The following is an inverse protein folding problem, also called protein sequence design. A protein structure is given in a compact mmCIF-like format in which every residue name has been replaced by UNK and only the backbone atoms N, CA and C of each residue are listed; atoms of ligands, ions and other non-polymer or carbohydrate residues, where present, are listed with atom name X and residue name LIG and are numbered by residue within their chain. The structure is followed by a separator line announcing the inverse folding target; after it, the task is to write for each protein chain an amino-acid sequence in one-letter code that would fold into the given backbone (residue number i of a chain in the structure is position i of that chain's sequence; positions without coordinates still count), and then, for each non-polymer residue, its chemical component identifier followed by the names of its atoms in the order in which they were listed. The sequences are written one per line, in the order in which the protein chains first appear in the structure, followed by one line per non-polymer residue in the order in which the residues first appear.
data_IF_381141302893
#
_entry.id   IF_381141302893
#
_cell.length_a   1.000
_cell.length_b   1.000
_cell.length_c   1.000
_cell.angle_alpha   90.00
_cell.angle_beta   90.00
_cell.angle_gamma   90.00
#
_symmetry.space_group_name_H-M   'P 1'
#
loop_
_entity.id
_entity.type
_entity.pdbx_description
1 polymer ?
#
# COMPACT_ATOMS: atom_id res chain seq x y z
N UNK A 1 11.58 20.73 -43.93
CA UNK A 1 12.26 19.34 -43.08
C UNK A 1 11.62 19.16 -41.63
N UNK A 2 11.01 17.93 -41.81
CA UNK A 2 10.79 17.43 -40.41
C UNK A 2 11.71 17.69 -39.32
N UNK A 3 11.75 18.47 -38.36
CA UNK A 3 12.64 17.99 -37.04
C UNK A 3 12.08 16.74 -36.18
N UNK A 4 13.02 15.66 -37.06
CA UNK A 4 12.88 14.68 -35.66
C UNK A 4 12.71 15.06 -34.36
N UNK A 5 11.59 14.55 -34.06
CA UNK A 5 11.90 14.42 -32.49
C UNK A 5 12.55 14.00 -31.75
N UNK A 6 13.71 13.75 -31.35
CA UNK A 6 14.66 13.30 -30.14
C UNK A 6 13.56 12.54 -28.94
N UNK A 7 13.66 11.55 -28.99
CA UNK A 7 12.96 10.58 -28.01
C UNK A 7 14.01 10.66 -27.17
N UNK A 8 14.01 11.69 -26.17
CA UNK A 8 14.65 11.79 -24.91
C UNK A 8 14.16 10.31 -23.82
N UNK A 9 15.04 9.58 -23.76
CA UNK A 9 14.73 8.46 -23.02
C UNK A 9 15.18 9.39 -21.43
N UNK A 10 13.98 9.02 -20.82
CA UNK A 10 13.83 9.51 -19.37
C UNK A 10 15.05 9.29 -18.61
N UNK A 11 15.65 10.55 -17.91
CA UNK A 11 16.84 10.71 -17.46
C UNK A 11 16.44 9.12 -16.28
N UNK A 12 17.27 8.56 -15.66
CA UNK A 12 17.39 7.70 -15.24
C UNK A 12 16.94 8.49 -13.46
N UNK A 13 16.19 7.75 -12.52
CA UNK A 13 15.89 8.64 -11.52
C UNK A 13 14.87 10.27 -11.40
N UNK A 14 14.33 10.31 -12.33
CA UNK A 14 13.91 11.37 -12.50
C UNK A 14 12.57 11.78 -11.97
N UNK A 15 11.89 10.71 -11.72
CA UNK A 15 10.76 10.52 -10.84
C UNK A 15 10.73 11.21 -9.36
N UNK A 16 12.21 11.32 -9.07
CA UNK A 16 12.61 12.17 -7.77
C UNK A 16 12.85 13.66 -8.08
N UNK A 17 12.74 13.94 -9.79
CA UNK A 17 12.35 15.24 -10.30
C UNK A 17 11.19 16.05 -9.49
N UNK A 18 10.55 14.95 -10.08
CA UNK A 18 8.69 15.60 -10.28
C UNK A 18 8.29 16.66 -9.47
N UNK A 19 9.06 16.71 -8.20
CA UNK A 19 9.04 17.11 -6.57
C UNK A 19 9.02 18.88 -7.01
N UNK A 20 9.80 18.85 -7.87
CA UNK A 20 10.24 20.84 -8.59
C UNK A 20 9.36 20.67 -9.67
N UNK A 21 8.22 20.79 -8.78
CA UNK A 21 7.10 21.49 -9.59
C UNK A 21 6.96 23.06 -10.27
N UNK A 22 8.21 23.90 -10.22
CA UNK A 22 8.22 25.11 -10.54
C UNK A 22 9.12 25.49 -10.51
N UNK A 23 10.08 27.21 -10.39
CA UNK A 23 10.53 27.97 -10.29
C UNK A 23 10.98 28.16 -8.87
N UNK A 24 9.51 28.89 -8.16
CA UNK A 24 9.37 29.15 -6.93
C UNK A 24 9.57 27.59 -6.35
N UNK A 25 9.55 26.48 -6.28
CA UNK A 25 9.18 25.39 -5.25
C UNK A 25 10.62 24.85 -5.27
N UNK A 26 12.01 24.95 -5.90
CA UNK A 26 13.09 24.42 -6.18
C UNK A 26 13.49 24.86 -5.06
N UNK A 27 13.51 25.51 -4.39
CA UNK A 27 14.01 25.73 -2.60
C UNK A 27 12.74 25.38 -1.54
N UNK A 28 11.84 24.72 -2.04
CA UNK A 28 11.40 24.17 -1.11
C UNK A 28 12.26 22.63 -0.23
N UNK A 29 12.10 22.18 0.61
CA UNK A 29 12.14 21.33 1.66
C UNK A 29 12.08 19.92 0.61
N UNK A 30 11.16 19.64 0.36
CA UNK A 30 10.80 18.52 -0.61
C UNK A 30 11.41 18.59 -1.78
N UNK A 31 11.81 19.57 -2.84
CA UNK A 31 11.71 19.83 -3.94
C UNK A 31 13.84 19.52 -3.63
N UNK A 32 14.18 19.89 -2.63
CA UNK A 32 16.06 19.70 -1.93
C UNK A 32 15.94 17.85 -1.69
N UNK A 33 14.59 17.72 -0.95
CA UNK A 33 14.83 16.09 -1.22
C UNK A 33 14.79 15.18 -1.94
N UNK A 34 13.81 15.57 -3.19
CA UNK A 34 14.03 15.09 -4.39
C UNK A 34 15.34 14.99 -4.87
N UNK A 35 15.85 16.39 -5.09
CA UNK A 35 17.00 16.49 -5.94
C UNK A 35 18.15 15.64 -4.93
N UNK A 36 18.21 15.97 -3.69
CA UNK A 36 19.27 14.70 -2.93
C UNK A 36 19.49 13.28 -3.63
N UNK A 37 17.87 12.52 -3.25
CA UNK A 37 17.61 11.28 -4.08
C UNK A 37 18.32 11.22 -5.14
N UNK A 38 17.56 11.58 -6.12
CA UNK A 38 18.48 11.92 -7.45
C UNK A 38 19.62 11.62 -7.46
N UNK A 39 20.30 12.76 -6.76
CA UNK A 39 21.67 13.10 -6.97
C UNK A 39 22.35 11.82 -6.10
N UNK A 40 21.64 11.04 -5.31
CA UNK A 40 22.36 10.05 -4.84
C UNK A 40 22.44 8.47 -5.51
N UNK A 41 21.41 7.91 -5.60
CA UNK A 41 21.06 7.33 -6.51
C UNK A 41 21.96 7.27 -7.90
N UNK A 42 21.73 8.11 -8.80
CA UNK A 42 23.05 8.71 -9.56
C UNK A 42 24.31 8.56 -9.11
N UNK A 43 25.29 8.59 -7.89
CA UNK A 43 26.19 7.80 -7.65
C UNK A 43 26.30 6.52 -7.78
N UNK A 44 25.11 5.70 -7.03
CA UNK A 44 24.59 4.19 -7.17
C UNK A 44 25.58 3.91 -8.56
N UNK A 45 24.74 4.53 -9.42
CA UNK A 45 24.58 4.25 -11.01
C UNK A 45 26.06 4.50 -11.60
N UNK A 46 26.47 5.25 -11.03
CA UNK A 46 28.43 5.04 -11.35
C UNK A 46 29.25 3.77 -10.92
N UNK A 47 28.43 3.10 -9.91
CA UNK A 47 29.40 1.71 -9.67
C UNK A 47 28.35 0.30 -10.39
N UNK A 48 27.62 0.85 -11.19
CA UNK A 48 26.91 -0.25 -11.81
C UNK A 48 27.96 -1.41 -12.90
N UNK A 49 27.90 -2.75 -12.51
CA UNK A 49 29.17 -3.65 -13.12
C UNK A 49 28.85 -3.27 -14.66
N UNK A 50 28.12 -3.06 -15.11
CA UNK A 50 28.11 -2.66 -16.94
C UNK A 50 28.38 -1.60 -17.41
N UNK A 51 28.83 -0.35 -16.60
CA UNK A 51 29.10 0.32 -16.40
C UNK A 51 31.05 0.38 -17.23
N UNK A 52 31.30 1.49 -17.86
CA UNK A 52 32.90 2.08 -17.70
C UNK A 52 33.70 2.41 -16.53
N UNK A 53 34.26 2.14 -15.57
CA UNK A 53 34.88 2.00 -14.65
C UNK A 53 34.95 3.87 -14.24
N UNK A 54 34.84 4.43 -13.78
CA UNK A 54 34.92 5.83 -13.21
C UNK A 54 36.33 5.98 -12.57
N UNK A 55 37.07 7.04 -13.51
CA UNK A 55 38.15 7.50 -12.41
C UNK A 55 38.00 7.73 -11.22
N UNK A 56 38.33 7.77 -9.71
CA UNK A 56 38.63 7.73 -8.60
C UNK A 56 38.70 9.83 -8.37
N UNK A 57 39.40 10.32 -9.40
CA UNK A 57 38.85 11.56 -9.12
C UNK A 57 37.28 12.06 -9.58
N UNK A 58 37.21 11.86 -10.39
CA UNK A 58 35.95 12.04 -11.43
C UNK A 58 34.60 11.15 -10.17
N UNK A 59 34.72 10.63 -9.77
CA UNK A 59 34.11 9.65 -8.44
C UNK A 59 34.35 11.00 -7.74
N UNK A 60 35.13 10.96 -7.06
CA UNK A 60 35.18 11.61 -5.25
C UNK A 60 34.89 13.36 -5.65
N UNK A 61 34.88 13.91 -7.13
CA UNK A 61 34.08 15.37 -7.43
C UNK A 61 32.73 15.16 -7.39
N UNK A 62 31.98 14.23 -7.77
CA UNK A 62 30.65 13.86 -7.91
C UNK A 62 30.22 13.54 -6.45
N UNK A 63 31.14 12.62 -5.74
CA UNK A 63 30.59 12.34 -4.07
C UNK A 63 30.97 13.61 -3.49
N UNK A 64 31.71 14.59 -3.40
CA UNK A 64 31.47 15.18 -2.72
C UNK A 64 30.48 16.21 -2.46
N UNK A 65 30.45 16.98 -3.63
CA UNK A 65 29.34 17.42 -3.81
C UNK A 65 27.92 17.18 -3.13
N UNK A 66 27.57 15.98 -3.47
CA UNK A 66 26.51 15.15 -3.36
C UNK A 66 26.34 14.86 -1.74
N UNK A 67 27.31 14.22 -1.29
CA UNK A 67 27.25 13.92 0.20
C UNK A 67 27.21 15.42 1.13
N UNK A 68 27.80 16.60 0.59
CA UNK A 68 27.37 18.32 1.57
C UNK A 68 26.14 18.40 0.98
N UNK A 69 25.48 18.44 0.56
CA UNK A 69 24.02 18.27 -0.22
C UNK A 69 23.33 17.44 0.57
N UNK A 70 23.65 16.19 0.83
CA UNK A 70 22.69 15.31 1.72
C UNK A 70 23.05 15.96 2.52
N UNK A 71 24.11 15.63 2.84
CA UNK A 71 24.29 15.84 4.82
C UNK A 71 23.83 17.29 4.83
N UNK A 72 23.13 18.44 4.20
CA UNK A 72 22.31 19.57 4.66
C UNK A 72 20.76 19.09 5.21
N UNK A 73 20.29 18.09 4.22
CA UNK A 73 19.20 17.17 3.97
C UNK A 73 19.49 16.43 5.36
N UNK A 74 19.58 15.67 5.83
CA UNK A 74 19.84 14.81 6.76
C UNK A 74 19.32 15.76 7.83
N UNK A 75 20.15 16.76 8.29
CA UNK A 75 19.57 17.64 9.78
C UNK A 75 18.08 18.26 9.52
N UNK A 76 17.75 18.28 8.21
CA UNK A 76 16.27 18.59 8.09
C UNK A 76 15.38 17.77 7.93
N UNK A 77 15.18 16.63 8.12
CA UNK A 77 14.55 15.39 7.62
C UNK A 77 14.71 14.36 7.63
N UNK A 78 13.71 12.91 8.04
CA UNK A 78 13.86 11.45 8.06
C UNK A 78 14.32 11.44 6.84
N UNK A 79 13.54 11.37 5.73
CA UNK A 79 13.94 11.14 4.42
C UNK A 79 15.19 11.69 4.03
N UNK A 80 16.08 12.73 4.66
CA UNK A 80 17.40 13.67 4.13
C UNK A 80 18.47 11.86 5.22
N UNK A 81 18.23 11.61 6.15
CA UNK A 81 18.96 10.82 6.29
C UNK A 81 19.46 9.06 5.85
N UNK A 82 18.45 9.04 5.27
CA UNK A 82 18.12 7.82 4.34
C UNK A 82 19.06 8.42 2.99
N UNK A 83 18.87 9.27 2.34
CA UNK A 83 19.63 9.77 1.13
C UNK A 83 20.83 10.04 1.72
N UNK A 84 21.64 11.13 2.90
CA UNK A 84 22.79 10.50 3.06
C UNK A 84 23.46 9.30 2.91
N UNK A 85 22.81 8.35 3.58
CA UNK A 85 23.17 7.52 3.70
C UNK A 85 23.38 6.26 2.58
N UNK A 86 22.75 6.37 1.51
CA UNK A 86 23.21 6.40 0.13
C UNK A 86 24.39 6.52 -0.09
N UNK A 87 24.22 8.11 -0.09
CA UNK A 87 25.72 9.13 -0.53
C UNK A 87 27.07 8.00 0.05
N UNK A 88 26.97 8.45 1.36
CA UNK A 88 27.75 7.76 2.50
C UNK A 88 28.59 6.27 1.82
N UNK A 89 27.50 5.41 2.06
CA UNK A 89 27.98 3.76 1.44
C UNK A 89 28.01 3.25 0.03
N UNK A 90 27.53 4.80 -1.04
CA UNK A 90 28.46 4.38 -1.84
C UNK A 90 29.72 4.57 -2.28
N UNK A 91 30.26 5.48 -1.39
CA UNK A 91 31.68 6.28 -1.27
C UNK A 91 32.36 4.72 -0.27
N UNK A 92 32.08 4.32 0.31
CA UNK A 92 33.05 3.04 0.86
C UNK A 92 33.10 1.90 -0.07
N UNK A 93 31.73 1.51 -0.77
CA UNK A 93 31.29 0.19 -1.62
C UNK A 93 32.53 0.72 -3.26
N UNK A 94 32.71 2.24 -3.18
CA UNK A 94 33.79 2.59 -3.99
C UNK A 94 34.99 2.21 -3.40
N UNK A 95 35.21 2.93 -2.54
CA UNK A 95 36.87 3.02 -1.66
C UNK A 95 37.24 1.22 -1.24
N UNK A 96 36.41 0.44 -1.09
CA UNK A 96 36.58 -1.04 -1.14
C UNK A 96 36.20 -1.85 -1.95
N UNK A 97 35.96 -1.44 -2.94
CA UNK A 97 35.52 -2.49 -4.31
C UNK A 97 33.87 -3.25 -4.18
N UNK A 98 33.90 -2.98 -3.03
CA UNK A 98 32.45 -3.67 -2.75
C UNK A 98 31.26 -3.21 -2.92
N UNK A 99 30.57 -4.14 -3.91
CA UNK A 99 28.96 -3.20 -4.42
C UNK A 99 27.75 -3.39 -3.26
N UNK A 100 28.17 -4.50 -2.50
CA UNK A 100 27.04 -4.70 -1.40
C UNK A 100 26.80 -4.30 -0.68
N UNK A 101 27.79 -3.08 -0.12
CA UNK A 101 27.61 -2.39 0.98
C UNK A 101 26.50 -1.37 1.11
N UNK A 102 25.95 -1.12 -0.42
CA UNK A 102 25.11 -0.19 -0.69
C UNK A 102 23.53 -0.61 -0.10
N UNK A 103 23.56 -2.19 -0.64
CA UNK A 103 22.02 -2.58 -0.13
C UNK A 103 21.29 -2.37 1.28
N UNK A 104 22.58 -1.96 2.23
CA UNK A 104 21.25 -2.15 3.12
C UNK A 104 20.46 -0.33 3.09
N UNK A 105 21.48 0.63 2.69
CA UNK A 105 20.70 2.10 2.58
C UNK A 105 19.87 1.62 1.30
N UNK A 106 20.12 1.28 0.32
CA UNK A 106 18.92 1.20 -0.91
C UNK A 106 17.76 0.73 -0.16
N UNK A 107 17.45 -0.67 0.31
CA UNK A 107 16.60 -1.00 1.31
C UNK A 107 15.60 -0.25 2.22
N UNK A 108 16.60 0.55 3.00
CA UNK A 108 15.93 1.27 4.06
C UNK A 108 15.39 2.13 3.49
N UNK A 109 15.66 3.20 2.30
CA UNK A 109 15.02 4.02 1.41
C UNK A 109 14.02 3.81 0.72
N UNK A 110 13.97 2.48 0.37
CA UNK A 110 12.61 1.45 -0.21
C UNK A 110 11.46 1.41 0.60
N UNK A 111 12.01 1.34 1.69
CA UNK A 111 11.17 0.94 2.64
C UNK A 111 10.51 1.79 3.47
N UNK A 112 11.29 2.77 3.80
CA UNK A 112 10.92 4.09 4.03
C UNK A 112 9.97 4.99 2.77
N UNK A 113 9.77 4.75 1.99
CA UNK A 113 9.39 5.35 0.95
C UNK A 113 7.83 4.60 0.31
N UNK A 114 8.00 3.14 0.70
CA UNK A 114 6.68 2.28 0.64
C UNK A 114 5.96 2.68 1.84
N UNK A 115 6.65 2.99 3.25
CA UNK A 115 5.52 3.34 4.24
C UNK A 115 5.17 4.66 3.95
N UNK A 116 5.74 5.46 3.53
CA UNK A 116 5.35 6.98 3.11
C UNK A 116 4.57 6.71 1.92
N UNK A 117 3.98 5.53 1.17
CA UNK A 117 3.50 5.89 0.28
C UNK A 117 3.40 6.13 -1.19
N UNK A 118 4.92 6.30 -1.41
CA UNK A 118 5.38 6.90 -2.53
C UNK A 118 6.00 5.90 -3.09
N UNK A 119 5.68 5.12 -4.05
CA UNK A 119 5.87 3.70 -4.30
C UNK A 119 6.19 3.47 -5.80
N UNK A 120 5.78 4.70 -7.10
CA UNK A 120 6.73 4.58 -7.86
C UNK A 120 8.11 5.47 -7.96
N UNK A 121 8.93 5.64 -6.59
CA UNK A 121 9.66 6.16 -6.05
C UNK A 121 10.56 4.94 -5.31
N UNK A 122 9.51 4.67 -4.74
CA UNK A 122 10.37 3.24 -3.88
C UNK A 122 10.63 1.82 -5.13
N UNK A 123 10.06 1.96 -6.27
CA UNK A 123 10.47 0.60 -7.13
C UNK A 123 11.19 1.21 -7.71
N UNK A 124 11.27 2.64 -8.17
CA UNK A 124 12.98 2.99 -8.57
C UNK A 124 14.24 2.36 -8.38
N UNK A 125 14.20 3.07 -6.43
CA UNK A 125 15.10 2.39 -5.63
C UNK A 125 15.38 1.10 -5.73
N UNK A 126 14.64 -0.34 -5.86
CA UNK A 126 14.24 -1.43 -5.54
C UNK A 126 15.11 -2.06 -7.35
N UNK A 127 14.69 -1.20 -7.85
CA UNK A 127 15.22 -1.44 -9.63
C UNK A 127 16.64 -1.27 -9.31
N UNK A 128 16.97 0.00 -8.97
CA UNK A 128 18.14 0.53 -9.10
C UNK A 128 19.32 -0.47 -8.14
N UNK A 129 18.80 -1.42 -6.89
CA UNK A 129 19.18 -2.17 -6.32
C UNK A 129 19.50 -3.32 -6.91
N UNK A 130 18.40 -4.42 -7.52
CA UNK A 130 18.26 -4.95 -8.85
C UNK A 130 19.36 -5.29 -9.50
N UNK A 131 19.20 -3.78 -10.41
CA UNK A 131 20.36 -3.73 -11.30
C UNK A 131 21.64 -3.32 -11.02
N UNK A 132 21.87 -2.89 -9.91
CA UNK A 132 23.31 -2.57 -9.70
C UNK A 132 24.23 -3.56 -8.71
N UNK A 133 23.38 -4.04 -7.72
CA UNK A 133 23.76 -4.65 -6.70
C UNK A 133 23.29 -6.10 -7.25
N UNK A 134 22.07 -6.69 -7.72
CA UNK A 134 21.18 -8.11 -7.68
C UNK A 134 22.15 -9.33 -8.20
N UNK A 135 23.28 -9.52 -9.07
CA UNK A 135 24.13 -10.24 -9.35
C UNK A 135 25.34 -10.49 -7.68
N UNK A 136 25.81 -9.69 -6.61
CA UNK A 136 25.95 -9.84 -5.91
C UNK A 136 25.47 -9.49 -4.70
N UNK A 137 24.01 -9.63 -4.47
CA UNK A 137 23.55 -10.02 -3.39
C UNK A 137 23.35 -11.63 -2.59
N UNK A 138 23.25 -11.49 -1.36
CA UNK A 138 23.35 -12.53 -0.97
C UNK A 138 21.68 -13.20 -0.86
N UNK A 139 21.88 -14.92 -1.32
CA UNK A 139 20.67 -15.01 -1.44
C UNK A 139 19.60 -15.13 -0.29
N UNK A 140 19.42 -14.55 0.59
CA UNK A 140 18.55 -13.74 1.13
C UNK A 140 18.06 -12.00 1.14
N UNK A 141 19.05 -11.37 0.65
CA UNK A 141 19.18 -10.10 0.07
C UNK A 141 17.94 -10.53 -0.92
N UNK A 142 18.72 -11.17 -1.73
CA UNK A 142 17.92 -11.23 -3.54
C UNK A 142 16.64 -12.05 -3.41
N UNK A 143 16.27 -12.66 -2.34
CA UNK A 143 14.74 -12.91 -2.07
C UNK A 143 13.72 -11.89 -1.68
N UNK A 144 14.75 -11.50 -1.03
CA UNK A 144 13.86 -9.79 0.19
C UNK A 144 14.00 -9.16 -0.81
N UNK A 145 14.76 -8.83 -1.93
CA UNK A 145 14.36 -7.59 -2.74
C UNK A 145 13.59 -8.05 -3.67
N UNK A 146 13.64 -9.16 -4.04
CA UNK A 146 12.38 -9.84 -4.79
C UNK A 146 10.76 -10.01 -4.30
N UNK A 147 10.92 -10.35 -3.30
CA UNK A 147 9.19 -10.08 -2.23
C UNK A 147 9.30 -8.79 -2.15
N UNK A 148 10.11 -7.64 -1.77
CA UNK A 148 9.26 -6.62 -1.50
C UNK A 148 9.60 -5.87 -3.41
N UNK A 149 9.74 -5.82 -4.25
CA UNK A 149 9.65 -5.44 -5.47
C UNK A 149 8.51 -5.93 -5.79
N UNK A 150 8.25 -7.38 -5.85
CA UNK A 150 6.64 -7.88 -6.01
C UNK A 150 6.21 -7.04 -5.77
N UNK A 151 5.72 -6.70 -4.37
CA UNK A 151 5.04 -6.52 -3.44
C UNK A 151 4.65 -5.07 -3.92
N UNK A 152 5.37 -3.78 -4.05
CA UNK A 152 5.59 -2.99 -4.79
C UNK A 152 4.71 -2.64 -5.86
N UNK A 153 4.98 -3.40 -6.61
CA UNK A 153 3.90 -3.46 -8.37
C UNK A 153 2.96 -4.17 -7.54
N UNK A 154 2.63 -5.12 -6.87
CA UNK A 154 1.42 -5.35 -6.94
C UNK A 154 0.49 -4.10 -6.16
N UNK A 155 0.91 -3.12 -5.41
CA UNK A 155 0.09 -1.83 -4.59
C UNK A 155 0.31 -0.79 -6.10
N UNK A 156 0.87 -0.83 -6.99
CA UNK A 156 0.93 -0.17 -8.20
C UNK A 156 -0.14 -0.69 -9.21
N UNK A 157 -0.54 -1.92 -8.46
CA UNK A 157 -1.91 -2.53 -9.66
C UNK A 157 -1.18 -3.32 -10.74
N UNK A 158 0.01 -3.32 -10.62
CA UNK A 158 0.73 -3.76 -12.33
C UNK A 158 1.08 -5.15 -11.99
N UNK A 159 0.11 -6.19 -11.94
CA UNK A 159 -0.24 -7.50 -11.41
C UNK A 159 0.89 -8.43 -12.46
N UNK A 160 1.06 -8.19 -13.62
CA UNK A 160 1.56 -9.10 -14.43
C UNK A 160 3.55 -9.22 -13.87
N UNK A 161 3.76 -7.91 -13.79
CA UNK A 161 5.29 -7.50 -13.23
C UNK A 161 5.26 -8.57 -11.92
N UNK A 162 4.23 -7.91 -10.92
CA UNK A 162 4.34 -8.50 -9.57
C UNK A 162 3.83 -10.01 -9.73
N UNK A 163 3.06 -10.72 -10.35
CA UNK A 163 3.23 -12.07 -10.73
C UNK A 163 4.59 -12.52 -10.62
N UNK A 164 5.29 -12.20 -12.15
CA UNK A 164 6.84 -12.29 -12.09
C UNK A 164 7.59 -12.55 -11.21
N UNK A 165 7.80 -11.05 -10.55
CA UNK A 165 8.55 -10.62 -9.73
C UNK A 165 8.30 -12.06 -8.43
N UNK A 166 7.23 -12.10 -7.96
CA UNK A 166 7.02 -12.82 -6.74
C UNK A 166 7.22 -14.68 -7.49
N UNK A 167 6.92 -15.03 -8.38
CA UNK A 167 7.72 -16.36 -8.95
C UNK A 167 9.02 -16.45 -8.66
N UNK A 168 9.56 -15.42 -9.11
CA UNK A 168 11.31 -15.60 -9.39
C UNK A 168 11.71 -15.53 -7.65
N UNK A 169 10.99 -14.71 -6.75
CA UNK A 169 11.45 -14.95 -5.38
C UNK A 169 11.04 -16.40 -5.06
N UNK A 170 9.87 -16.90 -5.72
CA UNK A 170 9.82 -18.09 -4.47
C UNK A 170 10.58 -19.17 -5.47
N UNK A 171 11.48 -19.23 -6.02
CA UNK A 171 12.12 -20.12 -6.90
C UNK A 171 13.48 -19.84 -6.31
N UNK A 172 13.73 -18.35 -6.38
CA UNK A 172 15.08 -18.01 -5.60
C UNK A 172 14.93 -18.64 -3.81
N UNK A 173 14.03 -18.43 -3.30
CA UNK A 173 13.81 -18.85 -1.75
C UNK A 173 13.79 -20.40 -1.98
N UNK A 174 13.26 -21.47 -2.61
CA UNK A 174 13.58 -22.64 -2.97
C UNK A 174 15.46 -23.49 -2.88
N UNK A 175 15.91 -22.21 -3.99
CA UNK A 175 16.94 -22.93 -4.17
C UNK A 175 17.90 -22.34 -2.83
N UNK A 176 17.50 -21.32 -1.89
CA UNK A 176 18.00 -21.08 -0.82
C UNK A 176 17.53 -22.19 0.29
N UNK A 177 16.50 -22.68 0.58
CA UNK A 177 15.92 -23.46 0.91
C UNK A 177 15.15 -22.62 2.26
N UNK A 178 14.85 -21.53 2.29
CA UNK A 178 14.09 -20.71 2.91
C UNK A 178 12.89 -20.53 2.34
N UNK A 179 11.92 -21.94 3.22
CA UNK A 179 10.84 -22.34 3.63
C UNK A 179 9.55 -21.25 4.14
N UNK A 180 10.14 -20.18 4.68
CA UNK A 180 8.92 -19.22 4.91
C UNK A 180 9.12 -17.96 4.10
N UNK A 181 10.26 -17.50 3.22
CA UNK A 181 10.14 -16.65 1.54
C UNK A 181 9.20 -17.43 0.98
N UNK A 182 9.90 -18.66 0.51
CA UNK A 182 8.74 -19.53 -0.46
C UNK A 182 7.38 -19.61 -0.24
N UNK A 183 6.65 -19.90 1.01
CA UNK A 183 5.72 -19.23 1.49
C UNK A 183 5.09 -17.94 1.30
N UNK A 184 5.71 -16.97 1.69
CA UNK A 184 5.08 -15.51 1.73
C UNK A 184 5.11 -15.07 -0.23
N UNK A 185 5.86 -15.90 -1.20
CA UNK A 185 5.49 -15.59 -2.39
C UNK A 185 4.42 -16.13 -2.68
N UNK A 186 4.52 -16.95 -2.25
CA UNK A 186 2.81 -17.93 -2.83
C UNK A 186 1.83 -17.17 -2.16
N UNK A 187 1.52 -16.46 -1.11
CA UNK A 187 0.62 -15.47 -0.43
C UNK A 187 0.82 -14.52 -1.59
N UNK A 188 2.13 -13.82 -2.01
CA UNK A 188 2.47 -12.31 -2.61
C UNK A 188 1.44 -12.92 -4.10
N UNK A 189 1.32 -13.99 -4.69
CA UNK A 189 0.67 -14.87 -5.53
C UNK A 189 -0.24 -14.54 -6.26
N UNK A 190 -1.26 -15.47 -4.74
CA UNK A 190 -2.38 -14.97 -4.23
C UNK A 190 -2.97 -13.86 -4.20
N UNK A 191 -2.73 -13.05 -3.51
CA UNK A 191 -3.36 -11.66 -3.22
C UNK A 191 -3.13 -10.89 -4.63
N UNK A 192 -2.01 -10.89 -5.66
CA UNK A 192 -1.81 -10.38 -7.11
C UNK A 192 -3.45 -10.86 -7.57
N UNK A 193 -3.54 -12.61 -7.78
CA UNK A 193 -4.90 -12.75 -8.04
C UNK A 193 -6.19 -12.02 -7.39
N UNK A 194 -6.04 -11.76 -6.03
CA UNK A 194 -7.29 -11.11 -5.54
C UNK A 194 -7.35 -9.77 -6.06
N UNK A 195 -6.14 -9.24 -6.36
CA UNK A 195 -6.54 -7.63 -7.12
C UNK A 195 -7.14 -8.08 -8.43
N UNK A 196 -6.64 -8.82 -9.08
CA UNK A 196 -7.31 -9.81 -10.40
C UNK A 196 -8.93 -9.96 -10.94
N UNK A 197 -9.42 -9.68 -9.18
CA UNK A 197 -10.65 -10.47 -9.26
C UNK A 197 -11.21 -12.03 -9.71
N UNK A 198 -9.47 -12.43 -9.27
CA UNK A 198 -9.87 -13.81 -9.53
C UNK A 198 -9.84 -14.82 -7.73
N UNK A 199 -11.09 -14.50 -7.40
CA UNK A 199 -11.21 -14.84 -5.95
C UNK A 199 -11.15 -15.71 -5.78
N UNK A 200 -11.71 -16.81 -6.17
CA UNK A 200 -12.05 -18.48 -6.00
C UNK A 200 -10.49 -19.05 -6.31
N UNK A 201 -9.80 -18.70 -6.84
CA UNK A 201 -8.62 -19.09 -7.34
C UNK A 201 -7.42 -18.86 -6.63
N UNK A 202 -7.82 -18.04 -6.09
CA UNK A 202 -7.03 -17.13 -4.72
C UNK A 202 -7.10 -17.77 -3.69
N UNK A 203 -8.17 -17.84 -2.88
CA UNK A 203 -9.02 -18.55 -1.86
C UNK A 203 -8.37 -20.02 -1.86
N UNK A 204 -8.33 -20.81 -2.83
CA UNK A 204 -8.04 -22.39 -2.54
C UNK A 204 -6.51 -21.77 -2.92
N UNK A 205 -5.78 -21.52 -3.16
CA UNK A 205 -4.32 -21.01 -3.14
C UNK A 205 -4.30 -20.76 -1.55
N UNK A 206 -4.19 -19.57 -0.91
CA UNK A 206 -3.94 -19.37 0.27
C UNK A 206 -4.69 -20.43 1.47
N UNK A 207 -5.60 -21.30 1.48
CA UNK A 207 -5.79 -22.27 1.99
C UNK A 207 -4.88 -23.15 1.52
N UNK A 208 -4.24 -23.61 0.60
CA UNK A 208 -2.83 -24.78 0.52
C UNK A 208 -2.07 -24.06 1.25
N UNK A 209 -1.34 -22.84 1.10
CA UNK A 209 -0.26 -22.12 2.12
C UNK A 209 -0.69 -22.36 3.25
N UNK A 210 -1.80 -22.10 3.95
CA UNK A 210 -2.81 -22.31 5.08
C UNK A 210 -1.91 -23.16 6.08
N UNK A 211 -2.29 -24.62 5.09
CA UNK A 211 -2.04 -25.82 5.67
C UNK A 211 -0.85 -26.32 5.71
N UNK A 212 0.09 -25.68 4.98
CA UNK A 212 1.42 -25.70 4.78
C UNK A 212 2.39 -24.62 5.97
N UNK A 213 1.65 -23.99 6.25
CA UNK A 213 2.20 -22.96 7.33
C UNK A 213 1.81 -23.55 8.55
N UNK A 214 0.73 -24.11 9.05
CA UNK A 214 0.45 -24.90 9.81
C UNK A 214 0.94 -25.95 10.29
N UNK A 215 1.21 -26.94 9.04
CA UNK A 215 2.04 -27.98 9.23
C UNK A 215 3.63 -27.88 9.92
N UNK A 216 4.43 -26.27 9.14
CA UNK A 216 5.58 -25.97 9.14
C UNK A 216 5.81 -25.45 10.74
N UNK A 217 4.26 -24.66 11.44
CA UNK A 217 4.58 -23.67 12.70
C UNK A 217 4.94 -22.42 12.44
N UNK A 218 4.53 -21.99 10.94
CA UNK A 218 5.34 -20.51 10.73
C UNK A 218 4.25 -19.47 10.97
N UNK A 219 3.52 -19.35 12.45
CA UNK A 219 2.89 -18.55 12.62
C UNK A 219 2.61 -16.98 12.59
N UNK A 220 3.60 -16.25 11.33
CA UNK A 220 3.08 -15.14 10.73
C UNK A 220 2.50 -15.34 9.23
N UNK A 221 3.21 -16.75 8.52
CA UNK A 221 2.74 -16.96 6.78
C UNK A 221 1.02 -17.43 7.22
N UNK A 222 0.71 -18.27 8.54
CA UNK A 222 -0.52 -18.37 9.03
C UNK A 222 -1.22 -17.50 9.06
N UNK A 223 -0.84 -16.32 9.56
CA UNK A 223 -1.64 -15.06 9.64
C UNK A 223 -2.48 -14.36 8.74
N UNK A 224 -1.57 -14.54 7.94
CA UNK A 224 -0.91 -13.59 6.22
C UNK A 224 -2.12 -14.49 5.34
N UNK A 225 -1.96 -15.70 5.36
CA UNK A 225 -2.90 -16.23 4.50
C UNK A 225 -4.10 -16.40 4.78
N UNK A 226 -4.81 -16.55 6.24
CA UNK A 226 -5.81 -16.25 6.74
C UNK A 226 -6.66 -14.64 6.45
N UNK A 227 -5.55 -13.61 7.05
CA UNK A 227 -6.00 -12.24 6.40
C UNK A 227 -6.39 -12.84 4.91
N UNK A 228 -5.55 -13.15 3.95
CA UNK A 228 -5.93 -13.20 2.73
C UNK A 228 -6.82 -14.01 2.22
N UNK A 229 -7.53 -14.98 3.14
CA UNK A 229 -9.01 -15.80 2.74
C UNK A 229 -9.99 -14.69 3.64
N UNK A 230 -9.80 -14.14 4.41
CA UNK A 230 -10.85 -13.08 4.72
C UNK A 230 -11.08 -11.70 3.83
N UNK A 231 -10.01 -11.91 3.05
CA UNK A 231 -9.93 -10.57 1.98
C UNK A 231 -10.67 -11.18 0.54
N UNK A 232 -10.51 -12.55 0.11
CA UNK A 232 -11.06 -13.32 -0.70
C UNK A 232 -12.47 -13.25 0.00
N UNK A 233 -13.28 -13.56 1.02
CA UNK A 233 -14.30 -13.92 1.04
C UNK A 233 -15.22 -12.61 1.29
N UNK A 234 -14.20 -11.68 1.30
CA UNK A 234 -15.33 -10.22 2.20
C UNK A 234 -15.33 -10.08 0.31
N UNK A 235 -14.19 -9.24 -0.69
CA UNK A 235 -14.93 -9.44 -2.27
C UNK A 235 -15.81 -10.46 -2.83
N UNK A 236 -16.16 -11.58 -2.37
CA UNK A 236 -17.37 -12.76 -2.72
C UNK A 236 -18.47 -12.00 -2.16
N UNK A 237 -18.84 -11.09 -1.28
CA UNK A 237 -19.69 -10.96 -1.01
C UNK A 237 -20.18 -11.58 0.76
N UNK A 238 -18.83 -12.70 0.97
CA UNK A 238 -19.59 -13.47 2.26
C UNK A 238 -18.84 -12.76 3.71
N UNK A 239 -18.93 -11.85 3.91
CA UNK A 239 -18.87 -11.01 5.42
C UNK A 239 -18.54 -11.89 6.45
N UNK A 240 -19.63 -12.92 6.46
CA UNK A 240 -20.38 -13.77 8.11
C UNK A 240 -19.06 -14.42 7.58
N UNK A 241 -18.64 -15.14 6.58
CA UNK A 241 -17.38 -16.26 6.57
C UNK A 241 -15.91 -15.27 6.93
N UNK A 242 -16.00 -14.31 6.21
CA UNK A 242 -14.83 -13.73 6.28
C UNK A 242 -14.25 -13.17 7.72
N UNK A 243 -15.19 -12.70 8.84
CA UNK A 243 -14.77 -12.31 9.82
C UNK A 243 -14.11 -12.88 10.80
N UNK A 244 -14.65 -14.50 10.82
CA UNK A 244 -13.53 -15.05 11.77
C UNK A 244 -11.96 -15.67 11.13
N UNK A 245 -11.75 -14.98 10.02
CA UNK A 245 -10.81 -15.46 9.42
C UNK A 245 -9.92 -13.98 9.49
N UNK A 246 -10.02 -13.07 9.62
CA UNK A 246 -9.64 -11.98 9.51
C UNK A 246 -9.39 -11.67 11.25
N UNK A 247 -10.28 -12.00 12.21
CA UNK A 247 -10.41 -12.18 13.48
C UNK A 247 -8.78 -12.92 14.13
N UNK A 248 -9.25 -14.34 12.82
CA UNK A 248 -8.18 -15.23 13.79
C UNK A 248 -6.38 -14.29 13.01
N UNK A 249 -6.51 -14.05 12.15
CA UNK A 249 -5.51 -13.03 11.61
C UNK A 249 -4.92 -12.44 12.89
N UNK A 250 -6.00 -11.24 13.17
CA UNK A 250 -5.41 -10.48 14.17
C UNK A 250 -4.84 -10.95 15.15
N UNK A 251 -5.38 -12.13 15.68
CA UNK A 251 -4.83 -13.03 16.69
C UNK A 251 -3.31 -13.62 16.74
N UNK A 252 -3.05 -13.72 15.40
CA UNK A 252 -1.84 -14.48 15.40
C UNK A 252 -0.70 -13.94 14.94
N UNK A 253 -0.67 -12.32 14.38
CA UNK A 253 -0.14 -11.39 14.33
C UNK A 253 0.84 -11.08 15.75
N UNK A 254 1.77 -10.97 15.84
CA UNK A 254 2.58 -10.07 16.30
C UNK A 254 3.14 -9.09 16.18
N UNK A 255 3.29 -8.76 14.97
CA UNK A 255 3.41 -7.41 14.53
C UNK A 255 2.22 -6.43 14.55
N UNK A 256 2.51 -4.92 15.58
CA UNK A 256 1.52 -4.38 15.47
C UNK A 256 0.94 -3.57 14.19
N UNK A 257 1.81 -3.87 13.46
CA UNK A 257 1.17 -2.74 12.42
C UNK A 257 0.63 -4.09 11.92
N UNK A 258 0.79 -4.81 11.20
CA UNK A 258 -0.25 -6.02 10.43
C UNK A 258 -1.68 -6.59 11.69
N UNK A 259 -1.38 -6.41 13.04
CA UNK A 259 -2.73 -6.78 13.97
C UNK A 259 -3.58 -5.52 13.35
N UNK A 260 -2.92 -4.14 13.41
CA UNK A 260 -4.16 -3.25 13.30
C UNK A 260 -4.66 -3.36 12.26
N UNK A 261 -4.07 -3.78 10.73
CA UNK A 261 -4.21 -4.08 9.42
C UNK A 261 -5.89 -5.26 9.58
N UNK A 262 -5.29 -6.32 10.17
CA UNK A 262 -6.08 -7.74 10.52
C UNK A 262 -7.63 -6.72 11.21
N UNK A 263 -7.33 -5.92 12.28
CA UNK A 263 -8.79 -5.16 13.16
C UNK A 263 -9.21 -4.40 11.38
N UNK A 264 -8.86 -3.80 11.33
CA UNK A 264 -9.19 -2.59 10.42
C UNK A 264 -10.34 -3.53 8.92
N UNK A 265 -9.82 -4.67 8.97
CA UNK A 265 -10.31 -5.67 8.22
C UNK A 265 -11.60 -6.17 8.48
N UNK A 266 -11.09 -6.27 9.95
CA UNK A 266 -12.88 -6.95 10.55
C UNK A 266 -13.97 -6.10 10.78
N UNK A 267 -12.94 -4.39 10.83
CA UNK A 267 -14.04 -3.27 11.23
C UNK A 267 -15.06 -3.26 9.93
N UNK A 268 -14.07 -3.29 8.63
CA UNK A 268 -14.86 -3.08 7.22
C UNK A 268 -15.78 -4.27 7.10
N UNK A 269 -15.62 -5.57 7.33
CA UNK A 269 -16.35 -6.63 7.37
C UNK A 269 -17.85 -6.67 8.24
N UNK A 270 -17.48 -6.09 9.65
CA UNK A 270 -18.19 -6.05 10.52
C UNK A 270 -19.89 -4.65 9.76
N UNK A 271 -18.93 -3.72 9.35
CA UNK A 271 -19.81 -2.58 8.81
C UNK A 271 -20.89 -3.21 7.30
N UNK A 272 -20.09 -3.78 6.77
CA UNK A 272 -20.86 -4.88 5.67
C UNK A 272 -22.25 -5.56 6.01
N UNK A 273 -21.76 -5.98 6.98
CA UNK A 273 -23.25 -6.88 8.04
C UNK A 273 -23.74 -6.01 8.65
N UNK A 274 -23.74 -4.84 8.60
CA UNK A 274 -24.77 -3.43 9.25
C UNK A 274 -24.14 -3.31 10.99
N UNK A 275 -23.59 -4.07 11.34
CA UNK A 275 -22.37 -3.91 12.98
C UNK A 275 -21.45 -2.42 12.36
N UNK A 276 -22.74 -1.59 12.68
CA UNK A 276 -21.95 -0.31 12.65
C UNK A 276 -21.19 0.07 13.96
N UNK A 277 -21.76 -0.50 15.12
CA UNK A 277 -20.64 0.33 16.34
C UNK A 277 -19.85 -0.61 16.74
N UNK A 278 -19.59 -2.00 16.07
CA UNK A 278 -18.94 -3.10 16.20
C UNK A 278 -17.59 -2.52 15.42
N UNK A 279 -17.71 -2.27 14.49
CA UNK A 279 -17.04 -1.40 12.72
C UNK A 279 -16.15 -0.07 13.43
N UNK A 280 -17.17 0.78 14.29
CA UNK A 280 -16.60 2.28 15.13
C UNK A 280 -15.49 1.66 15.88
N UNK A 281 -15.81 0.28 16.32
CA UNK A 281 -14.97 0.24 18.04
C UNK A 281 -13.53 -0.06 17.03
N UNK A 282 -13.52 -1.28 16.43
CA UNK A 282 -12.44 -1.43 15.88
C UNK A 282 -11.56 -0.74 14.86
N UNK A 283 -12.21 0.14 14.57
CA UNK A 283 -11.62 1.16 13.80
C UNK A 283 -11.44 2.21 14.25
N UNK A 284 -11.52 2.60 15.23
CA UNK A 284 -11.15 3.84 16.47
C UNK A 284 -9.96 3.02 17.12
N UNK A 285 -9.43 1.73 17.36
CA UNK A 285 -8.84 1.25 17.94
C UNK A 285 -7.52 1.33 16.99
N UNK A 286 -7.92 0.81 15.61
CA UNK A 286 -6.73 1.42 14.69
C UNK A 286 -6.32 2.52 14.54
N UNK A 287 -6.97 3.72 14.57
CA UNK A 287 -6.96 4.97 13.86
C UNK A 287 -6.10 5.54 15.12
N UNK A 288 -6.39 5.12 16.72
CA UNK A 288 -6.20 5.50 17.86
C UNK A 288 -3.87 4.93 18.33
N UNK A 289 -3.83 3.76 17.32
CA UNK A 289 -2.86 3.01 17.67
C UNK A 289 -2.15 2.94 16.20
N UNK A 290 -2.45 3.00 15.19
CA UNK A 290 -1.67 2.86 13.86
C UNK A 290 -0.88 4.06 14.06
N UNK A 291 0.13 3.56 12.92
CA UNK A 291 1.79 4.59 12.76
C UNK A 291 1.91 4.56 10.99
N UNK A 292 1.48 3.59 10.62
CA UNK A 292 1.53 3.43 8.97
C UNK A 292 0.32 4.82 8.44
N UNK A 293 0.93 5.37 7.50
CA UNK A 293 -0.12 6.65 6.73
C UNK A 293 -0.89 5.59 6.57
N UNK A 294 -0.88 4.36 5.80
CA UNK A 294 -2.04 3.45 5.31
C UNK A 294 -2.81 3.31 5.86
N UNK A 295 -2.39 2.42 6.97
CA UNK A 295 -3.37 1.94 8.27
C UNK A 295 -3.88 3.32 8.64
N UNK A 296 -3.66 4.54 9.21
CA UNK A 296 -4.30 5.37 9.86
C UNK A 296 -4.92 5.91 8.96
N UNK A 297 -5.26 6.11 7.35
CA UNK A 297 -6.22 6.78 6.25
C UNK A 297 -7.16 6.30 6.23
N UNK A 298 -7.00 4.67 5.80
CA UNK A 298 -7.74 3.54 5.64
C UNK A 298 -8.93 3.62 7.05
N UNK A 299 -8.66 3.61 8.16
CA UNK A 299 -9.66 4.03 9.22
C UNK A 299 -10.01 4.73 9.15
N UNK A 300 -9.68 6.25 8.98
CA UNK A 300 -10.37 7.19 9.09
C UNK A 300 -11.66 7.34 7.74
N UNK A 301 -11.11 6.73 6.72
CA UNK A 301 -12.44 6.60 5.83
C UNK A 301 -13.34 6.19 6.20
N UNK A 302 -13.07 4.65 6.62
CA UNK A 302 -14.32 3.68 7.31
C UNK A 302 -14.73 4.11 8.26
N UNK A 303 -14.01 5.17 9.30
CA UNK A 303 -14.91 5.74 10.50
C UNK A 303 -15.89 6.98 9.62
N UNK A 304 -15.26 7.35 8.47
CA UNK A 304 -16.56 8.46 7.96
C UNK A 304 -17.43 7.77 7.88
N UNK A 305 -17.44 6.19 7.00
CA UNK A 305 -18.31 5.64 6.25
C UNK A 305 -19.36 5.00 7.24
N UNK A 306 -18.53 4.80 8.58
CA UNK A 306 -19.88 4.23 9.50
C UNK A 306 -20.40 5.59 10.19
N UNK A 307 -19.94 6.84 10.13
CA UNK A 307 -20.97 7.96 10.86
C UNK A 307 -21.87 7.95 9.74
N UNK A 308 -21.89 7.78 8.17
CA UNK A 308 -22.83 7.66 7.29
C UNK A 308 -23.58 6.84 7.17
N UNK A 309 -23.49 5.57 7.51
CA UNK A 309 -24.18 4.65 7.82
C UNK A 309 -25.31 4.53 9.32
N UNK A 310 -24.76 5.35 10.58
CA UNK A 310 -25.66 5.59 11.30
C UNK A 310 -25.96 7.08 11.06
N UNK A 311 -26.03 7.62 10.18
CA UNK A 311 -26.75 8.96 9.76
C UNK A 311 -25.90 10.14 10.70
N UNK A 312 -25.42 10.10 11.19
CA UNK A 312 -23.86 10.91 11.90
C UNK A 312 -24.01 12.28 10.93
N UNK A 313 -24.38 13.00 11.04
CA UNK A 313 -23.63 14.21 10.01
C UNK A 313 -22.29 14.87 10.46
N UNK A 314 -22.20 14.97 12.01
CA UNK A 314 -21.17 15.46 12.54
C UNK A 314 -19.96 14.99 12.70
N UNK A 315 -20.24 13.58 12.94
CA UNK A 315 -18.97 12.60 12.62
C UNK A 315 -18.54 12.25 11.43
N UNK A 316 -19.04 12.55 10.24
CA UNK A 316 -19.02 12.36 8.67
C UNK A 316 -18.17 13.55 8.38
N UNK A 317 -18.86 14.73 8.98
CA UNK A 317 -18.03 16.14 8.63
C UNK A 317 -16.30 15.81 9.19
N UNK A 318 -16.53 15.80 10.48
CA UNK A 318 -15.19 15.13 11.32
C UNK A 318 -14.60 14.68 10.73
N UNK A 319 -14.36 13.21 10.25
CA UNK A 319 -14.13 12.17 9.59
C UNK A 319 -13.57 12.84 8.11
N UNK A 320 -14.32 13.37 7.35
CA UNK A 320 -13.87 13.91 6.13
C UNK A 320 -12.97 14.59 5.94
N UNK A 321 -12.93 15.69 7.60
CA UNK A 321 -12.15 17.06 7.29
C UNK A 321 -10.93 16.13 7.63
N UNK A 322 -10.37 15.48 8.01
CA UNK A 322 -9.20 14.92 8.90
C UNK A 322 -9.11 13.87 7.44
N UNK A 323 -9.80 13.58 6.38
CA UNK A 323 -8.97 12.96 5.31
C UNK A 323 -8.90 13.85 4.54
N UNK A 324 -9.06 15.17 3.93
CA UNK A 324 -9.04 15.94 3.41
C UNK A 324 -7.55 16.80 3.59
N UNK A 325 -7.12 16.59 4.97
CA UNK A 325 -5.67 17.23 4.99
C UNK A 325 -4.81 16.23 4.47
N UNK A 326 -5.17 14.99 4.10
CA UNK A 326 -4.06 14.14 4.20
C UNK A 326 -4.39 13.86 3.04
N UNK A 327 -5.19 14.06 2.38
CA UNK A 327 -5.60 13.89 0.15
C UNK A 327 -4.71 13.82 -0.46
N UNK A 328 -3.63 15.06 -0.75
CA UNK A 328 -2.26 15.19 -1.20
C UNK A 328 -1.39 13.59 -1.02
N UNK A 329 -1.40 13.35 -0.49
CA UNK A 329 -0.30 12.27 -0.07
C UNK A 329 -0.81 10.92 -0.20
N UNK A 330 -2.12 10.84 -0.42
CA UNK A 330 -2.84 9.48 -0.31
C UNK A 330 -2.52 9.20 -1.68
N UNK A 331 -2.44 7.82 -2.21
CA UNK A 331 -2.13 6.64 -3.45
C UNK A 331 -3.73 7.00 -4.31
N UNK A 332 -3.90 7.01 -5.52
CA UNK A 332 -5.43 6.79 -6.05
C UNK A 332 -5.76 5.88 -5.45
N UNK A 333 -5.45 4.58 -5.62
CA UNK A 333 -6.50 3.69 -4.49
C UNK A 333 -7.08 4.29 -3.28
N UNK A 334 -6.28 4.70 -2.32
CA UNK A 334 -7.14 4.98 -1.17
C UNK A 334 -7.66 6.18 -1.34
N UNK A 335 -7.10 7.68 -2.56
CA UNK A 335 -7.89 8.55 -2.99
C UNK A 335 -9.79 8.53 -3.37
N UNK A 336 -9.65 7.06 -4.62
CA UNK A 336 -10.87 6.68 -5.08
C UNK A 336 -11.46 5.99 -4.14
N UNK A 337 -11.01 5.47 -3.01
CA UNK A 337 -12.03 4.46 -2.16
C UNK A 337 -13.07 6.13 -1.44
N UNK A 338 -11.82 7.02 -0.80
CA UNK A 338 -12.27 8.20 0.10
C UNK A 338 -13.62 8.63 -0.41
N UNK A 339 -13.69 9.40 -2.48
CA UNK A 339 -14.24 9.47 -2.91
C UNK A 339 -15.47 8.82 -2.91
N UNK A 340 -15.64 7.68 -3.39
CA UNK A 340 -16.24 6.95 -3.04
C UNK A 340 -17.18 7.08 -2.10
N UNK A 341 -16.77 6.53 -0.68
CA UNK A 341 -17.42 6.28 0.55
C UNK A 341 -18.05 7.85 1.17
N UNK A 342 -17.32 8.97 0.89
CA UNK A 342 -18.00 10.27 0.34
C UNK A 342 -19.15 10.41 -0.47
N UNK A 343 -19.51 9.51 -1.27
CA UNK A 343 -20.17 10.12 -2.56
C UNK A 343 -21.51 9.23 -1.96
N UNK A 344 -20.78 8.08 -1.46
CA UNK A 344 -22.25 7.04 -0.85
C UNK A 344 -22.93 7.81 0.85
N UNK A 345 -21.98 8.16 1.45
CA UNK A 345 -22.39 8.98 2.46
C UNK A 345 -23.62 10.32 2.10
N UNK A 346 -22.98 11.00 1.37
CA UNK A 346 -23.62 12.02 0.63
C UNK A 346 -25.28 11.73 0.01
N UNK A 347 -25.54 9.81 -0.85
CA UNK A 347 -26.58 9.53 -1.28
C UNK A 347 -27.56 9.30 0.12
N UNK A 348 -26.84 8.54 1.22
CA UNK A 348 -27.13 7.86 2.98
C UNK A 348 -28.27 9.56 3.15
N UNK A 349 -26.93 10.51 3.23
CA UNK A 349 -28.06 11.79 3.45
C UNK A 349 -29.08 12.33 2.56
N UNK A 350 -29.36 11.79 1.47
CA UNK A 350 -30.23 12.90 0.57
C UNK A 350 -29.70 13.48 -0.01
N UNK A 351 -28.29 13.79 -0.60
CA UNK A 351 -28.00 14.77 -0.97
C UNK A 351 -27.73 14.15 -2.73
N UNK A 352 -28.58 13.53 -3.55
CA UNK A 352 -27.95 12.84 -4.61
C UNK A 352 -26.41 13.53 -5.39
N UNK A 353 -27.37 14.68 -6.11
CA UNK A 353 -26.52 15.36 -6.90
C UNK A 353 -25.11 16.14 -6.78
N UNK A 354 -25.06 15.85 -5.11
CA UNK A 354 -23.70 15.95 -4.61
C UNK A 354 -22.67 14.12 -4.31
N UNK A 355 -23.67 13.41 -4.04
CA UNK A 355 -23.16 11.94 -4.09
C UNK A 355 -22.81 12.11 -5.68
N UNK A 356 -23.29 12.24 -6.79
CA UNK A 356 -23.43 11.58 -7.98
C UNK A 356 -21.73 12.38 -8.38
N UNK A 357 -21.68 13.78 -7.88
CA UNK A 357 -20.07 14.45 -8.23
C UNK A 357 -18.98 13.63 -7.77
N UNK A 358 -19.05 13.48 -6.58
CA UNK A 358 -18.04 12.48 -5.89
C UNK A 358 -17.83 11.03 -6.74
N UNK A 359 -19.02 10.48 -6.73
CA UNK A 359 -18.44 9.13 -7.60
C UNK A 359 -17.83 9.05 -8.85
N UNK A 360 -18.26 10.11 -9.39
CA UNK A 360 -17.48 10.45 -10.91
C UNK A 360 -15.99 11.16 -10.76
N UNK A 361 -15.59 11.39 -9.33
CA UNK A 361 -14.16 12.41 -9.28
C UNK A 361 -13.69 10.59 -8.41
N UNK A 362 -14.28 9.87 -8.54
CA UNK A 362 -13.99 8.70 -7.69
C UNK A 362 -13.61 7.81 -9.06
N UNK A 363 -14.61 7.25 -10.37
CA UNK A 363 -14.31 7.23 -11.23
C UNK A 363 -13.39 7.71 -11.93
N UNK A 364 -13.03 8.62 -12.11
CA UNK A 364 -11.81 9.46 -12.34
C UNK A 364 -10.48 9.54 -12.24
N UNK A 365 -10.39 8.80 -10.95
CA UNK A 365 -9.35 8.86 -10.06
C UNK A 365 -8.92 7.17 -10.61
N UNK A 366 -9.92 6.38 -10.27
CA UNK A 366 -9.82 5.06 -10.59
C UNK A 366 -9.48 4.39 -11.75
N UNK A 367 -9.95 5.29 -12.69
CA UNK A 367 -9.85 4.69 -14.77
C UNK A 367 -8.19 5.10 -14.64
N UNK A 368 -7.53 6.77 -14.17
CA UNK A 368 -6.68 7.22 -14.15
C UNK A 368 -5.69 6.16 -13.79
N UNK A 369 -6.09 5.78 -12.83
CA UNK A 369 -5.12 4.73 -12.19
C UNK A 369 -4.84 2.78 -12.56
N UNK A 370 -5.99 2.90 -13.41
CA UNK A 370 -6.29 1.05 -14.04
C UNK A 370 -6.99 0.85 -12.84
N UNK A 371 -7.48 0.99 -11.91
CA UNK A 371 -8.32 0.40 -10.95
C UNK A 371 -9.66 -0.32 -10.98
N UNK A 372 -9.76 -1.37 -11.94
CA UNK A 372 -10.82 -1.65 -12.56
C UNK A 372 -11.94 -2.52 -11.82
N UNK A 373 -11.45 -3.06 -11.00
CA UNK A 373 -12.32 -3.23 -9.43
C UNK A 373 -13.29 -2.14 -9.38
N UNK A 374 -12.27 -1.26 -8.88
CA UNK A 374 -12.98 0.47 -8.08
C UNK A 374 -14.14 1.23 -9.12
N UNK A 375 -13.53 0.94 -10.92
CA UNK A 375 -14.35 1.45 -11.78
C UNK A 375 -15.44 0.75 -11.62
N UNK A 376 -15.27 -0.78 -11.58
CA UNK A 376 -16.85 -1.62 -12.08
C UNK A 376 -17.94 -0.99 -10.71
N UNK A 377 -17.49 -1.07 -9.39
CA UNK A 377 -17.71 -1.15 -8.61
C UNK A 377 -19.01 0.46 -8.59
N UNK A 378 -18.12 1.58 -8.71
CA UNK A 378 -19.00 2.66 -8.72
C UNK A 378 -19.28 2.78 -10.07
N UNK A 379 -19.16 2.03 -10.76
CA UNK A 379 -20.25 2.44 -12.50
C UNK A 379 -21.83 1.99 -11.52
N UNK A 380 -21.53 0.69 -10.95
CA UNK A 380 -22.81 -0.08 -10.38
C UNK A 380 -23.62 0.71 -9.44
N UNK A 381 -22.80 1.77 -8.75
CA UNK A 381 -23.57 2.27 -7.55
C UNK A 381 -23.96 4.05 -8.46
N UNK A 382 -23.30 4.31 -9.40
CA UNK A 382 -24.24 5.66 -10.15
C UNK A 382 -25.20 5.29 -10.75
N UNK A 383 -25.25 4.14 -11.18
CA UNK A 383 -26.15 3.38 -12.00
C UNK A 383 -27.51 3.37 -11.03
N UNK A 384 -27.25 2.66 -9.60
CA UNK A 384 -28.24 2.30 -8.64
C UNK A 384 -28.97 3.93 -7.84
N UNK A 385 -28.18 5.06 -8.41
CA UNK A 385 -28.31 5.90 -7.50
C UNK A 385 -29.90 6.76 -7.75
N UNK A 386 -30.28 6.51 -9.07
CA UNK A 386 -31.08 7.20 -9.50
C UNK A 386 -33.06 6.27 -8.92
N UNK A 387 -32.59 4.97 -8.79
CA UNK A 387 -33.82 4.25 -8.02
C UNK A 387 -33.52 4.35 -6.70
N UNK A 388 -32.77 4.62 -6.12
CA UNK A 388 -32.13 4.86 -4.92
C UNK A 388 -32.98 6.23 -4.01
N UNK A 389 -32.91 7.29 -5.25
CA UNK A 389 -33.31 8.14 -4.93
C UNK A 389 -34.55 8.20 -4.83
N UNK A 390 -35.66 7.47 -5.87
CA UNK A 390 -37.27 6.94 -6.36
C UNK A 390 -37.58 6.34 -5.06
N UNK A 391 -36.80 5.52 -4.36
CA UNK A 391 -37.37 4.29 -3.90
C UNK A 391 -37.48 5.36 -2.41
N UNK A 392 -36.15 6.10 -1.96
CA UNK A 392 -36.34 7.17 -0.52
C UNK A 392 -37.48 7.47 -0.45
N UNK A 393 -38.19 8.49 -1.75
CA UNK A 393 -39.06 8.90 -1.81
C UNK A 393 -40.78 8.65 -1.57
N UNK A 394 -40.47 7.05 -1.71
CA UNK A 394 -41.93 6.02 -1.46
C UNK A 394 -41.46 4.78 -0.35
N UNK A 395 -40.81 5.57 0.34
CA UNK A 395 -40.49 4.08 1.88
C UNK A 395 -39.92 5.07 3.14
N UNK A 396 -41.20 5.08 4.06
CA UNK A 396 -40.63 6.02 4.85
C UNK A 396 -40.94 4.75 5.89
N UNK A 397 -40.74 3.72 5.60
CA UNK A 397 -40.49 2.56 6.75
C UNK A 397 -40.02 1.51 6.10
N UNK A 398 -38.67 0.94 6.12
CA UNK A 398 -38.48 -0.07 6.22
C UNK A 398 -37.71 -0.48 7.43
N UNK A 399 -38.08 -1.22 8.39
CA UNK A 399 -37.28 -1.77 9.88
C UNK A 399 -36.29 -2.78 9.33
N UNK A 400 -34.72 -2.79 9.50
CA UNK A 400 -33.71 -3.32 9.57
C UNK A 400 -33.58 -4.44 10.05
N UNK A 401 -33.79 -5.61 9.06
CA UNK A 401 -33.30 -6.90 9.42
C UNK A 401 -32.26 -7.25 10.33
N UNK A 402 -32.80 -8.19 11.54
CA UNK A 402 -31.93 -8.01 12.68
C UNK A 402 -30.44 -9.16 11.74
N UNK A 403 -29.69 -8.88 12.21
CA UNK A 403 -27.86 -9.33 11.21
C UNK A 403 -28.37 -10.63 12.42
N UNK A 404 -27.60 -11.62 11.17
CA UNK A 404 -28.19 -13.13 11.74
C UNK A 404 -26.31 -13.30 12.81
N UNK A 405 -26.62 -13.50 13.89
CA UNK A 405 -25.41 -13.39 14.66
C UNK A 405 -25.06 -15.25 14.67
N UNK A 406 -23.65 -14.99 14.08
CA UNK A 406 -23.78 -16.67 14.55
C UNK A 406 -22.80 -16.63 15.60
N UNK A 407 -21.89 -18.10 16.61
CA UNK A 407 -21.61 -17.84 17.59
C UNK A 407 -20.05 -17.21 17.57
N UNK A 408 -19.44 -17.51 16.83
CA UNK A 408 -18.43 -16.70 16.31
C UNK A 408 -18.08 -15.57 16.02
N UNK A 409 -19.41 -14.68 15.55
CA UNK A 409 -19.60 -13.18 15.47
C UNK A 409 -19.94 -12.77 16.47
N UNK A 410 -20.48 -13.38 17.45
CA UNK A 410 -20.38 -13.00 19.07
C UNK A 410 -19.47 -12.91 20.07
N UNK A 411 -18.67 -13.43 19.64
CA UNK A 411 -17.28 -13.95 20.29
C UNK A 411 -16.60 -12.90 19.68
N UNK A 412 -16.92 -12.63 18.51
CA UNK A 412 -15.61 -11.50 17.77
C UNK A 412 -16.65 -10.15 18.39
N UNK A 413 -17.43 -9.73 18.67
CA UNK A 413 -18.39 -8.88 19.33
C UNK A 413 -18.50 -8.49 20.58
N UNK A 414 -18.21 -9.40 21.40
CA UNK A 414 -18.00 -9.12 22.99
C UNK A 414 -15.77 -8.99 23.22
N UNK A 415 -15.69 -9.79 22.15
CA UNK A 415 -13.82 -9.59 22.10
C UNK A 415 -13.61 -7.81 22.18
N UNK A 416 -14.37 -7.69 20.77
CA UNK A 416 -14.09 -5.89 20.76
C UNK A 416 -14.39 -4.91 21.61
N UNK A 417 -15.75 -5.32 22.44
CA UNK A 417 -16.02 -4.21 24.07
C UNK A 417 -15.13 -4.74 24.52
N UNK A 418 -14.17 -5.19 24.66
CA UNK A 418 -13.11 -5.71 25.93
C UNK A 418 -11.93 -4.86 25.01
N UNK A 419 -11.74 -4.60 24.05
CA UNK A 419 -10.77 -4.09 23.00
C UNK A 419 -10.65 -2.29 23.73
N UNK A 420 -11.37 -1.75 23.99
CA UNK A 420 -11.73 -0.32 24.18
C UNK A 420 -12.06 -0.11 25.59
N UNK A 421 -11.23 -0.29 26.80
CA UNK A 421 -11.66 -0.34 28.38
C UNK A 421 -10.30 -0.11 28.74
#
# INVERSE_FOLDING_TARGET
MPVSRLKFESLPHAIFLQRVSGPESATTLEARLGQGAFLALRLVDLLAPDRAPVSKDAFHYQWVATDRFCRELHAAATEGAHVHGIAASSADSYRLGDIQLISPALFAYAHFLETELRLEEALDVLTTLLVVVGNRLSSTDAVAAQLRFARVHRKLNRFDDADAAYAEAGELATLAGDRYSALLSRIGRANTMLGRGNLADAERRLEGVLADARAAGERDVEARAEQGIAVAFYCMGQSAEAIPHAWHAFQLYEEDDSRLRALGDVGIMLLSLGDATGAERALAEVFRRGRSQETVSNAVIELMHCASYRRDHVGFARWRERCEDRLADMPPNIRADFYLKQGIGQARFGRYRRAEVLLKEALAIAGGAGLHEFEFRIERILAGLPDCQQAIAQETQLATEPVVQTAELREVSESLAQLGV
#
